data_IF_174069583447
#
_entry.id   IF_174069583447
#
_cell.length_a   1.000
_cell.length_b   1.000
_cell.length_c   1.000
_cell.angle_alpha   90.00
_cell.angle_beta   90.00
_cell.angle_gamma   90.00
#
_symmetry.space_group_name_H-M   'P 1'
#
loop_
_entity.id
_entity.type
_entity.pdbx_description
1 polymer ?
#
# COMPACT_ATOMS: atom_id res chain seq x y z
N UNK A 1 10.03 20.71 9.17
CA UNK A 1 9.23 20.36 7.93
C UNK A 1 10.24 19.32 7.03
N UNK A 2 11.60 19.12 7.32
CA UNK A 2 12.22 17.94 6.49
C UNK A 2 11.61 16.85 6.67
N UNK A 3 11.53 16.35 8.25
CA UNK A 3 10.54 15.52 8.92
C UNK A 3 9.24 14.76 8.14
N UNK A 4 8.63 15.81 7.06
CA UNK A 4 7.11 15.78 7.38
C UNK A 4 6.78 14.71 6.03
N UNK A 5 7.84 14.65 5.42
CA UNK A 5 7.55 14.17 3.86
C UNK A 5 8.52 13.01 3.83
N UNK A 6 8.29 12.26 4.95
CA UNK A 6 8.56 10.52 4.83
C UNK A 6 8.15 10.06 5.65
N UNK A 7 9.18 9.53 6.64
CA UNK A 7 8.69 8.66 8.17
C UNK A 7 7.70 9.81 8.72
N UNK A 8 7.52 10.79 9.12
CA UNK A 8 6.47 11.70 9.96
C UNK A 8 5.40 11.81 9.20
N UNK A 9 4.72 11.40 7.83
CA UNK A 9 3.90 11.25 7.16
C UNK A 9 3.13 9.89 7.80
N UNK A 10 3.92 8.83 7.46
CA UNK A 10 3.65 7.61 7.94
C UNK A 10 3.49 7.29 9.68
N UNK A 11 4.53 7.87 10.02
CA UNK A 11 3.61 7.13 11.72
C UNK A 11 3.22 8.54 12.03
N UNK A 12 2.57 9.48 11.35
CA UNK A 12 1.43 10.17 11.54
C UNK A 12 -0.12 9.88 11.12
N UNK A 13 -0.18 8.90 10.11
CA UNK A 13 -1.08 8.38 9.85
C UNK A 13 -1.30 7.05 10.49
N UNK A 14 0.04 6.04 11.04
CA UNK A 14 -0.15 5.16 11.94
C UNK A 14 -0.49 5.90 13.23
N UNK A 15 0.13 6.69 13.85
CA UNK A 15 -0.18 6.79 15.16
C UNK A 15 -1.62 7.33 15.58
N UNK A 16 -2.13 8.15 14.39
CA UNK A 16 -3.83 8.84 14.43
C UNK A 16 -4.61 7.35 14.37
N UNK A 17 -4.88 6.56 13.43
CA UNK A 17 -5.43 5.54 13.20
C UNK A 17 -5.27 4.43 14.44
N UNK A 18 -3.97 3.99 14.85
CA UNK A 18 -4.04 3.82 16.30
C UNK A 18 -4.82 3.81 17.50
N UNK A 19 -4.32 5.13 17.76
CA UNK A 19 -5.42 5.38 18.73
C UNK A 19 -6.85 5.42 18.56
N UNK A 20 -7.32 5.97 17.84
CA UNK A 20 -8.98 5.76 17.16
C UNK A 20 -9.14 4.27 17.27
N UNK A 21 -8.80 3.43 16.76
CA UNK A 21 -8.58 1.64 16.74
C UNK A 21 -8.52 1.40 17.81
N UNK A 22 -8.01 1.65 19.12
CA UNK A 22 -7.62 1.27 20.19
C UNK A 22 -9.30 1.64 21.08
N UNK A 23 -9.24 3.19 20.67
CA UNK A 23 -10.55 3.90 21.46
C UNK A 23 -11.71 2.92 21.33
N UNK A 24 -11.66 2.61 19.67
CA UNK A 24 -13.10 1.92 19.51
C UNK A 24 -12.67 0.20 19.57
N UNK A 25 -12.13 -0.20 20.16
CA UNK A 25 -11.97 -1.64 20.85
C UNK A 25 -12.24 -2.06 22.21
N UNK A 26 -11.81 -0.86 22.88
CA UNK A 26 -11.65 -0.63 24.44
C UNK A 26 -12.46 0.04 25.04
N UNK A 27 -13.26 0.66 24.49
CA UNK A 27 -13.84 2.37 24.92
C UNK A 27 -13.33 3.27 25.66
N UNK A 28 -12.06 3.13 26.04
CA UNK A 28 -11.26 3.95 26.73
C UNK A 28 -10.43 4.79 26.50
N UNK A 29 -11.44 6.20 26.83
CA UNK A 29 -10.96 7.49 26.74
C UNK A 29 -9.86 7.98 26.39
N UNK A 30 -8.95 7.47 27.56
CA UNK A 30 -7.43 7.84 27.05
C UNK A 30 -7.04 7.79 25.92
N UNK A 31 -7.60 6.70 25.05
CA UNK A 31 -6.59 6.52 23.43
C UNK A 31 -7.37 8.07 22.76
N UNK A 32 -8.83 8.35 22.71
CA UNK A 32 -9.37 9.22 22.23
C UNK A 32 -8.81 10.46 22.55
N UNK A 33 -8.75 11.08 24.14
CA UNK A 33 -7.81 12.27 24.21
C UNK A 33 -6.44 11.99 23.96
N UNK A 34 -5.83 10.77 23.55
CA UNK A 34 -4.68 10.76 23.40
C UNK A 34 -4.53 11.43 21.51
N UNK A 35 -5.40 10.76 20.71
CA UNK A 35 -5.63 11.39 19.14
C UNK A 35 -6.30 12.54 19.47
N UNK A 36 -7.15 13.38 20.27
CA UNK A 36 -6.97 14.81 20.21
C UNK A 36 -5.87 15.96 20.68
N UNK A 37 -5.62 15.04 21.28
CA UNK A 37 -3.79 15.99 21.87
C UNK A 37 -2.63 15.90 20.41
N UNK A 38 -2.67 14.66 19.87
CA UNK A 38 -1.66 14.57 18.63
C UNK A 38 -2.49 15.17 16.88
N UNK A 39 -3.81 15.97 17.52
CA UNK A 39 -4.11 17.08 16.48
C UNK A 39 -4.11 18.07 16.85
N UNK A 40 -3.87 18.51 17.96
CA UNK A 40 -3.56 19.82 18.81
C UNK A 40 -2.01 20.17 18.16
N UNK A 41 -1.43 18.69 18.38
CA UNK A 41 0.01 19.09 18.39
C UNK A 41 0.35 18.75 17.04
N UNK A 42 -0.93 19.16 15.58
CA UNK A 42 -0.08 19.19 14.03
C UNK A 42 -0.07 18.25 13.55
N UNK A 43 0.34 16.78 14.23
CA UNK A 43 0.04 15.47 13.71
C UNK A 43 -0.98 15.37 12.55
N UNK A 44 -2.15 15.79 12.13
CA UNK A 44 -3.36 16.39 11.24
C UNK A 44 -2.61 16.68 9.89
N UNK A 45 -1.91 17.54 10.25
CA UNK A 45 -1.17 18.15 8.97
C UNK A 45 0.20 17.57 7.89
N UNK A 46 0.77 16.42 8.95
CA UNK A 46 1.41 15.44 8.40
C UNK A 46 0.65 14.25 7.19
N UNK A 47 -0.13 13.85 8.07
CA UNK A 47 -1.25 12.86 6.94
C UNK A 47 -0.99 13.39 5.65
N UNK A 48 -1.53 14.92 5.66
CA UNK A 48 -1.82 15.49 3.49
C UNK A 48 -0.59 14.77 2.48
N UNK A 49 -0.94 13.81 2.18
CA UNK A 49 0.06 13.09 0.98
C UNK A 49 0.59 14.13 -0.24
N UNK A 50 1.91 14.17 -0.51
CA UNK A 50 2.32 15.35 -0.89
C UNK A 50 3.54 14.55 -2.32
N UNK A 51 3.90 15.34 -3.06
CA UNK A 51 4.62 14.62 -4.14
C UNK A 51 6.47 14.75 -3.25
N UNK A 52 6.66 15.16 -2.21
CA UNK A 52 7.87 15.21 -1.28
C UNK A 52 8.10 14.19 -0.59
N UNK A 53 6.65 13.00 -0.32
CA UNK A 53 6.57 11.79 0.27
C UNK A 53 7.79 10.59 -0.63
N UNK A 54 9.26 10.88 -0.70
CA UNK A 54 10.37 10.50 -1.59
C UNK A 54 9.72 8.99 -1.49
N UNK A 55 9.28 8.22 -0.06
CA UNK A 55 9.31 6.94 0.39
C UNK A 55 8.01 6.35 -1.03
N UNK A 56 7.74 7.68 -1.28
CA UNK A 56 6.59 6.75 -2.24
C UNK A 56 6.82 7.03 -4.03
N UNK A 57 7.14 8.34 -4.02
CA UNK A 57 7.32 9.04 -5.30
C UNK A 57 8.58 9.21 -5.74
N UNK A 58 9.62 8.68 -5.65
CA UNK A 58 10.88 8.18 -5.87
C UNK A 58 11.20 7.05 -5.79
N UNK A 59 11.39 6.24 -6.89
CA UNK A 59 12.32 4.81 -7.10
C UNK A 59 13.15 4.03 -6.16
N UNK A 60 14.00 4.74 -6.69
CA UNK A 60 15.21 5.21 -5.98
C UNK A 60 15.31 4.55 -4.17
N UNK A 61 14.10 5.53 -3.81
CA UNK A 61 14.21 5.23 -2.35
C UNK A 61 13.24 4.63 -1.90
N UNK A 62 12.25 3.91 -2.87
CA UNK A 62 10.90 3.54 -2.51
C UNK A 62 10.96 2.42 -1.29
N UNK A 63 10.06 2.38 -0.27
CA UNK A 63 9.91 1.71 0.53
C UNK A 63 8.67 1.45 0.39
N UNK A 64 8.67 0.21 -0.31
CA UNK A 64 7.27 -0.73 -0.70
C UNK A 64 6.32 -1.84 0.88
N UNK A 65 7.26 -1.52 1.85
CA UNK A 65 7.01 -1.64 3.55
C UNK A 65 6.36 -0.42 3.99
N UNK A 66 6.83 0.62 3.51
CA UNK A 66 6.09 1.80 3.90
C UNK A 66 4.55 2.07 3.16
N UNK A 67 4.79 1.93 1.88
CA UNK A 67 3.66 2.05 1.11
C UNK A 67 2.63 0.95 1.47
N UNK A 68 2.78 -0.53 2.07
CA UNK A 68 1.86 -1.18 2.52
C UNK A 68 1.23 -1.12 4.33
N UNK A 69 2.41 -0.38 5.07
CA UNK A 69 2.16 0.04 6.48
C UNK A 69 0.95 1.87 6.01
N UNK A 70 1.32 2.35 4.83
CA UNK A 70 0.41 3.50 5.16
C UNK A 70 -1.07 3.11 4.40
N UNK A 71 -1.08 2.10 3.46
CA UNK A 71 -2.54 1.57 3.19
C UNK A 71 -3.29 1.33 4.05
N UNK A 72 -2.65 0.26 4.83
CA UNK A 72 -3.93 0.05 6.40
C UNK A 72 -3.76 0.60 7.34
N UNK A 73 -2.91 1.73 7.14
CA UNK A 73 -2.96 2.20 8.21
C UNK A 73 -4.25 3.59 8.24
N UNK A 74 -4.00 4.13 7.07
CA UNK A 74 -5.49 4.53 6.22
C UNK A 74 -6.76 4.41 6.28
N UNK A 75 -7.14 3.07 5.97
CA UNK A 75 -8.00 2.21 6.27
C UNK A 75 -8.34 2.61 7.58
N UNK A 76 -7.43 2.29 8.59
CA UNK A 76 -7.79 2.26 10.06
C UNK A 76 -8.28 3.78 10.21
N UNK A 77 -7.60 4.44 9.66
CA UNK A 77 -7.84 5.97 9.84
C UNK A 77 -9.01 6.67 9.85
N UNK A 78 -9.22 6.48 8.53
CA UNK A 78 -10.68 6.39 7.98
C UNK A 78 -11.79 5.81 8.79
N UNK A 79 -11.74 4.50 8.87
CA UNK A 79 -12.98 3.84 9.10
C UNK A 79 -13.56 4.34 10.53
N UNK A 80 -12.16 5.07 11.40
CA UNK A 80 -13.04 5.26 12.98
C UNK A 80 -12.62 6.54 13.28
N UNK A 81 -12.94 8.01 11.81
CA UNK A 81 -12.46 9.14 11.87
C UNK A 81 -13.91 9.83 12.32
N UNK A 82 -14.15 10.27 13.48
CA UNK A 82 -15.55 10.39 13.66
C UNK A 82 -15.82 11.53 12.94
N UNK A 83 -14.82 12.37 12.70
CA UNK A 83 -15.35 13.67 12.34
C UNK A 83 -15.37 14.06 10.54
N UNK A 84 -16.36 14.33 9.60
CA UNK A 84 -16.57 14.00 8.54
C UNK A 84 -15.59 15.12 7.70
N UNK A 85 -15.33 15.83 8.25
CA UNK A 85 -14.20 16.95 7.42
C UNK A 85 -12.48 16.50 7.72
N UNK A 86 -12.54 15.93 8.76
CA UNK A 86 -11.22 15.41 8.77
C UNK A 86 -11.30 13.86 7.80
N UNK A 87 -12.45 12.86 8.04
CA UNK A 87 -12.32 11.76 7.55
C UNK A 87 -12.15 11.76 5.93
N UNK A 88 -13.04 13.20 5.14
CA UNK A 88 -12.73 12.97 3.97
C UNK A 88 -11.31 14.06 3.62
N UNK A 89 -10.43 14.36 4.18
CA UNK A 89 -9.08 14.95 4.24
C UNK A 89 -8.17 13.37 4.33
N UNK A 90 -8.79 12.96 4.92
CA UNK A 90 -7.73 11.60 5.05
C UNK A 90 -8.15 11.08 3.99
N UNK A 91 -9.20 10.70 3.38
CA UNK A 91 -9.66 10.44 1.87
C UNK A 91 -8.73 10.80 0.81
N UNK A 92 -8.58 11.92 0.81
CA UNK A 92 -8.39 12.99 -0.33
C UNK A 92 -6.52 12.72 -0.41
N UNK A 93 -5.85 12.36 0.80
CA UNK A 93 -4.66 12.04 1.32
C UNK A 93 -3.69 10.66 0.62
N UNK A 94 -4.97 9.65 0.84
CA UNK A 94 -5.08 8.36 0.11
C UNK A 94 -5.28 8.46 -1.15
N UNK A 95 -6.26 8.77 -1.72
CA UNK A 95 -6.27 9.29 -3.28
C UNK A 95 -4.97 9.50 -3.76
N UNK A 96 -4.15 10.90 -2.83
CA UNK A 96 -2.94 11.28 -3.36
C UNK A 96 -2.14 10.26 -3.58
N UNK A 97 -1.87 9.42 -2.48
CA UNK A 97 -1.06 8.56 -2.71
C UNK A 97 -1.46 7.19 -3.56
N UNK A 98 -2.82 7.28 -3.80
CA UNK A 98 -3.11 5.83 -4.82
C UNK A 98 -2.72 6.14 -6.19
N UNK A 99 -2.88 7.37 -6.63
CA UNK A 99 -1.97 7.96 -7.83
C UNK A 99 -1.15 7.14 -8.24
N UNK A 100 -0.29 7.24 -7.52
CA UNK A 100 1.83 6.70 -7.76
C UNK A 100 1.20 4.50 -7.30
N UNK A 101 0.30 4.73 -7.04
CA UNK A 101 0.28 3.11 -7.03
C UNK A 101 -0.58 2.25 -7.92
N UNK A 102 -1.29 3.11 -8.94
CA UNK A 102 -1.97 2.67 -9.91
C UNK A 102 -0.92 1.65 -11.06
N UNK A 103 0.19 1.89 -11.19
CA UNK A 103 0.72 1.26 -12.14
C UNK A 103 1.06 0.22 -11.76
N UNK A 104 1.15 -0.23 -10.25
CA UNK A 104 1.89 -1.57 -9.87
C UNK A 104 -0.01 -2.63 -9.67
N UNK A 105 -0.89 -2.01 -10.13
CA UNK A 105 -2.32 -2.74 -10.31
C UNK A 105 -2.53 -4.23 -8.88
N UNK A 106 -2.15 -3.38 -7.66
CA UNK A 106 -2.57 -4.13 -6.21
C UNK A 106 -3.72 -4.42 -5.85
N UNK A 107 -4.23 -5.27 -6.24
CA UNK A 107 -5.59 -5.52 -5.83
C UNK A 107 -6.14 -5.38 -4.22
N UNK A 108 -4.62 -5.34 -3.29
CA UNK A 108 -5.17 -4.93 -1.85
C UNK A 108 -5.28 -2.88 -1.57
N UNK A 109 -4.55 -2.31 -2.70
CA UNK A 109 -4.44 -1.17 -2.63
C UNK A 109 -6.24 -0.70 -3.33
N UNK A 110 -6.60 -1.68 -4.20
CA UNK A 110 -7.99 -0.82 -4.62
C UNK A 110 -9.23 -1.25 -3.66
N UNK A 111 -8.84 -2.79 -3.26
CA UNK A 111 -9.69 -2.83 -2.09
C UNK A 111 -10.35 -1.78 -1.23
N UNK A 112 -8.71 -0.95 -0.64
CA UNK A 112 -8.47 -0.52 0.58
C UNK A 112 -9.16 1.14 -0.34
N UNK A 113 -9.40 1.33 -1.27
CA UNK A 113 -10.24 2.88 -1.75
C UNK A 113 -11.61 2.64 -1.95
N UNK A 114 -11.85 1.36 -2.40
CA UNK A 114 -13.11 0.61 -2.67
C UNK A 114 -13.79 0.96 -1.48
N UNK A 115 -12.97 0.74 -0.23
CA UNK A 115 -14.24 0.98 1.10
C UNK A 115 -14.36 2.18 1.47
N UNK A 116 -14.19 3.42 0.78
CA UNK A 116 -13.99 4.58 1.31
C UNK A 116 -14.72 5.49 -0.28
N UNK A 117 -14.70 5.10 -1.52
CA UNK A 117 -14.64 6.10 -2.74
C UNK A 117 -15.31 4.84 -3.70
N UNK A 118 -16.35 5.46 -3.88
CA UNK A 118 -17.48 4.43 -4.60
C UNK A 118 -16.92 4.24 -6.24
N UNK A 119 -16.29 5.25 -6.66
CA UNK A 119 -15.61 4.81 -7.67
C UNK A 119 -14.30 5.78 -8.30
N UNK A 120 -13.69 5.88 -7.41
CA UNK A 120 -12.22 5.71 -7.29
C UNK A 120 -10.75 4.83 -7.29
N UNK A 121 -11.27 3.93 -7.51
CA UNK A 121 -10.67 2.18 -7.30
C UNK A 121 -10.47 1.72 -9.33
N UNK A 122 -9.44 1.24 -9.58
CA UNK A 122 -9.30 0.34 -10.60
C UNK A 122 -9.54 -0.77 -10.68
N UNK A 123 -10.55 -1.42 -10.48
CA UNK A 123 -11.02 -2.49 -10.37
C UNK A 123 -10.62 -3.87 -11.60
N UNK A 124 -10.93 -3.40 -12.69
CA UNK A 124 -10.50 -4.35 -13.31
C UNK A 124 -8.88 -4.51 -13.32
N UNK A 125 -7.83 -3.76 -13.29
CA UNK A 125 -6.30 -4.00 -13.01
C UNK A 125 -6.36 -4.53 -11.48
N UNK A 126 -7.09 -4.95 -10.85
CA UNK A 126 -7.07 -5.67 -9.40
C UNK A 126 -7.28 -7.12 -9.66
N UNK A 127 -8.97 -7.17 -10.22
CA UNK A 127 -9.19 -8.64 -11.51
C UNK A 127 -7.95 -8.99 -12.23
N UNK A 128 -7.12 -8.76 -12.40
CA UNK A 128 -6.53 -8.83 -13.54
C UNK A 128 -5.27 -9.73 -12.73
N UNK A 129 -4.62 -8.77 -12.10
CA UNK A 129 -3.34 -9.14 -10.52
C UNK A 129 -3.98 -10.77 -10.47
N UNK A 130 -5.40 -10.27 -9.77
CA UNK A 130 -5.91 -11.90 -8.78
C UNK A 130 -5.86 -12.99 -9.83
N UNK A 131 -6.10 -12.91 -11.13
CA UNK A 131 -6.32 -13.98 -12.07
C UNK A 131 -4.98 -13.97 -12.90
N UNK A 132 -4.00 -13.43 -13.24
CA UNK A 132 -2.38 -13.60 -13.33
C UNK A 132 -1.86 -14.19 -12.11
N UNK A 133 -1.81 -14.24 -10.89
CA UNK A 133 -1.58 -14.31 -10.33
C UNK A 133 -1.09 -16.47 -10.05
N UNK A 134 -0.28 -17.07 -9.91
CA UNK A 134 -0.08 -18.29 -9.76
C UNK A 134 -0.50 -19.24 -8.67
N UNK A 135 -0.92 -20.28 -8.81
CA UNK A 135 -1.62 -20.97 -7.48
C UNK A 135 -0.67 -21.44 -6.84
N UNK A 136 0.82 -21.62 -7.65
CA UNK A 136 2.13 -22.22 -6.59
C UNK A 136 2.25 -21.21 -6.16
N UNK A 137 2.58 -21.24 -4.51
CA UNK A 137 3.29 -19.98 -3.62
C UNK A 137 4.58 -20.35 -3.38
N UNK A 138 4.92 -21.31 -3.95
CA UNK A 138 6.57 -21.91 -3.68
C UNK A 138 7.18 -20.30 -4.12
N UNK A 139 8.34 -20.35 -3.28
CA UNK A 139 9.30 -19.08 -3.58
C UNK A 139 10.11 -19.79 -4.79
N UNK A 140 9.99 -19.49 -6.09
CA UNK A 140 10.64 -19.38 -7.06
C UNK A 140 11.50 -18.57 -7.32
N UNK A 141 12.83 -18.72 -7.95
CA UNK A 141 13.58 -17.78 -8.51
C UNK A 141 13.46 -17.74 -10.17
N UNK A 142 12.57 -16.22 -10.05
CA UNK A 142 12.34 -15.81 -11.52
C UNK A 142 12.93 -14.73 -11.45
N UNK A 143 13.85 -14.91 -13.00
CA UNK A 143 14.99 -14.25 -13.63
C UNK A 143 14.97 -13.62 -14.79
N UNK A 144 14.13 -12.29 -15.09
CA UNK A 144 13.59 -11.38 -16.19
C UNK A 144 14.63 -10.77 -16.67
N UNK A 145 15.95 -10.78 -16.54
CA UNK A 145 17.14 -10.18 -16.98
C UNK A 145 17.34 -10.18 -18.56
N UNK A 146 16.77 -11.25 -18.77
CA UNK A 146 17.32 -11.60 -20.61
C UNK A 146 15.88 -11.01 -21.48
N UNK A 147 15.01 -10.47 -20.70
CA UNK A 147 13.87 -9.72 -21.50
C UNK A 147 14.63 -8.84 -21.97
N UNK A 148 14.09 -8.77 -23.31
CA UNK A 148 14.02 -7.50 -24.50
C UNK A 148 12.70 -6.66 -24.79
N UNK A 149 11.72 -7.20 -24.12
CA UNK A 149 10.29 -6.34 -24.06
C UNK A 149 10.08 -5.21 -22.99
N UNK A 150 10.94 -5.21 -22.00
CA UNK A 150 10.91 -4.59 -20.65
C UNK A 150 11.95 -3.67 -20.25
N UNK A 151 11.76 -2.48 -20.61
CA UNK A 151 12.69 -1.66 -20.42
C UNK A 151 13.60 -1.75 -18.66
N UNK A 152 14.72 -1.31 -18.49
CA UNK A 152 15.36 -1.14 -17.20
C UNK A 152 14.87 0.17 -16.41
N UNK A 153 14.79 0.68 -15.25
CA UNK A 153 15.04 2.19 -15.12
C UNK A 153 16.50 2.31 -14.86
N UNK A 154 16.77 3.72 -14.91
CA UNK A 154 18.12 4.08 -14.87
C UNK A 154 18.58 4.31 -13.97
N UNK A 155 17.61 4.28 -12.52
CA UNK A 155 18.05 4.22 -11.30
C UNK A 155 17.73 2.52 -10.74
N UNK A 156 18.71 2.31 -9.74
CA UNK A 156 18.66 1.53 -9.26
C UNK A 156 17.49 1.67 -7.97
N UNK A 157 16.72 0.22 -7.03
CA UNK A 157 16.11 0.52 -6.39
C UNK A 157 16.75 0.48 -4.73
N UNK A 158 16.30 1.31 -3.92
CA UNK A 158 16.94 1.57 -2.59
C UNK A 158 17.61 0.78 -1.91
N UNK A 159 17.82 -0.96 -2.37
CA UNK A 159 18.95 -1.76 -2.29
C UNK A 159 20.27 -1.90 -2.88
N UNK A 160 19.77 -1.11 -4.07
CA UNK A 160 20.96 -0.64 -5.35
C UNK A 160 20.54 -2.33 -6.41
N UNK A 161 19.40 -2.65 -6.49
CA UNK A 161 19.28 -3.95 -7.51
C UNK A 161 18.59 -2.92 -8.55
N UNK A 162 18.65 -4.00 -9.66
CA UNK A 162 18.01 -3.34 -10.83
C UNK A 162 16.43 -3.79 -11.09
N UNK A 163 15.71 -2.68 -11.78
CA UNK A 163 14.82 -2.43 -11.41
C UNK A 163 13.92 -2.02 -13.09
N UNK A 164 12.94 -2.42 -13.84
CA UNK A 164 11.95 -2.38 -14.51
C UNK A 164 11.17 -1.07 -14.61
N UNK A 165 10.75 0.09 -15.59
CA UNK A 165 10.23 0.70 -15.32
C UNK A 165 8.11 0.71 -15.43
N UNK A 166 8.17 -0.68 -15.71
CA UNK A 166 6.85 -1.33 -15.47
C UNK A 166 6.47 -2.62 -14.83
N UNK A 167 5.65 -2.70 -14.73
CA UNK A 167 5.45 -4.13 -13.96
C UNK A 167 4.53 -4.99 -14.68
N UNK A 168 5.28 -6.13 -14.87
CA UNK A 168 5.12 -6.90 -15.67
C UNK A 168 3.72 -8.03 -15.34
N UNK A 169 3.52 -8.69 -16.25
CA UNK A 169 2.35 -9.45 -15.46
C UNK A 169 2.31 -10.41 -14.59
N UNK A 170 1.96 -10.69 -13.60
CA UNK A 170 1.79 -11.30 -12.14
C UNK A 170 2.25 -12.73 -12.14
N UNK A 171 1.98 -13.20 -13.34
CA UNK A 171 2.67 -14.57 -13.42
C UNK A 171 3.78 -14.95 -14.31
N UNK A 172 4.84 -13.59 -14.37
CA UNK A 172 5.73 -13.39 -15.00
C UNK A 172 6.87 -12.77 -14.07
N UNK A 173 6.53 -13.31 -12.91
CA UNK A 173 7.35 -12.19 -11.98
C UNK A 173 7.29 -13.32 -10.69
N UNK A 174 7.95 -13.00 -9.89
CA UNK A 174 8.10 -13.73 -8.32
C UNK A 174 7.09 -13.60 -7.71
N UNK A 175 6.42 -14.76 -6.94
CA UNK A 175 5.52 -14.20 -6.06
C UNK A 175 6.00 -13.41 -4.66
N UNK A 176 5.29 -12.64 -4.45
CA UNK A 176 5.67 -11.83 -3.11
C UNK A 176 4.62 -11.77 -2.50
N UNK A 177 4.77 -10.61 -0.98
CA UNK A 177 3.97 -9.93 -0.32
C UNK A 177 3.31 -8.31 -0.98
N UNK A 178 2.35 -7.55 -0.75
CA UNK A 178 2.66 -6.67 -1.01
C UNK A 178 3.45 -5.44 -0.74
N UNK A 179 4.55 -6.07 0.49
CA UNK A 179 5.35 -4.82 0.29
C UNK A 179 6.70 -5.70 -0.33
N UNK A 180 6.58 -6.11 -1.40
CA UNK A 180 7.49 -6.49 -2.45
C UNK A 180 7.72 -5.82 -3.36
N UNK A 181 8.81 -5.27 -4.06
CA UNK A 181 9.14 -4.64 -5.57
C UNK A 181 8.96 -5.23 -6.57
N UNK A 182 7.38 -5.27 -6.90
CA UNK A 182 7.07 -5.54 -8.47
C UNK A 182 7.75 -5.53 -9.53
N UNK A 183 8.68 -4.42 -9.48
CA UNK A 183 9.84 -4.14 -10.37
C UNK A 183 10.80 -4.74 -10.87
N UNK A 184 11.30 -5.14 -9.63
CA UNK A 184 12.55 -6.09 -9.97
C UNK A 184 12.85 -7.02 -10.46
N UNK A 185 14.02 -7.19 -11.20
CA UNK A 185 14.54 -7.46 -12.54
C UNK A 185 14.32 -9.24 -12.29
N UNK A 186 15.09 -9.60 -11.30
CA UNK A 186 14.99 -11.24 -10.13
C UNK A 186 14.34 -11.22 -9.01
N UNK A 187 14.14 -12.19 -8.86
CA UNK A 187 14.21 -12.16 -7.27
C UNK A 187 13.53 -13.82 -6.91
N UNK A 188 13.01 -14.16 -5.65
CA UNK A 188 12.33 -15.01 -4.96
C UNK A 188 13.34 -16.28 -4.35
N UNK A 189 13.04 -17.92 -4.86
CA UNK A 189 13.87 -18.19 -3.68
C UNK A 189 14.50 -19.83 -4.68
N UNK A 190 14.70 -20.78 -3.54
CA UNK A 190 15.02 -21.79 -4.20
C UNK A 190 14.00 -23.02 -4.41
N UNK A 191 12.72 -22.54 -4.03
CA UNK A 191 11.98 -23.41 -4.16
C UNK A 191 11.26 -24.23 -2.74
N UNK A 192 11.64 -24.42 -2.31
CA UNK A 192 11.61 -24.78 -0.79
C UNK A 192 10.82 -24.49 0.37
N UNK A 193 11.05 -22.99 0.15
CA UNK A 193 10.01 -22.02 0.89
C UNK A 193 8.58 -21.77 0.12
N UNK A 194 7.38 -22.21 0.57
CA UNK A 194 5.92 -21.86 0.31
C UNK A 194 5.87 -20.76 1.21
N UNK A 195 5.06 -19.51 0.74
CA UNK A 195 4.17 -18.13 0.93
C UNK A 195 2.99 -18.53 1.68
N UNK A 196 2.50 -18.66 2.43
CA UNK A 196 0.69 -18.26 2.48
C UNK A 196 0.00 -17.59 1.72
N UNK A 197 -1.42 -18.05 1.38
CA UNK A 197 -1.85 -17.46 0.10
C UNK A 197 -2.39 -16.48 0.63
N UNK A 198 -1.93 -15.71 1.59
CA UNK A 198 -2.81 -14.40 2.04
C UNK A 198 -2.90 -13.24 1.09
N UNK A 199 -1.72 -12.95 0.26
CA UNK A 199 -1.61 -12.08 -0.29
C UNK A 199 -2.83 -11.80 -1.62
N UNK A 200 -3.52 -13.15 -1.84
CA UNK A 200 -4.48 -12.89 -2.79
C UNK A 200 -5.63 -13.12 -2.27
N UNK A 201 -5.66 -14.00 -0.82
CA UNK A 201 -7.05 -13.58 0.31
C UNK A 201 -7.63 -12.73 0.50
N UNK A 202 -6.73 -12.01 1.24
CA UNK A 202 -6.86 -10.67 1.84
C UNK A 202 -7.65 -9.56 1.00
N UNK A 203 -7.37 -9.06 -0.44
CA UNK A 203 -8.16 -8.02 -1.32
C UNK A 203 -9.00 -8.73 -1.51
N UNK A 204 -9.12 -9.88 -2.35
CA UNK A 204 -10.45 -10.77 -2.41
C UNK A 204 -11.53 -10.66 -1.54
N UNK A 205 -11.54 -11.23 -0.02
CA UNK A 205 -12.44 -11.26 0.65
C UNK A 205 -12.70 -10.03 1.20
N UNK A 206 -11.79 -8.52 1.05
CA UNK A 206 -12.07 -7.29 1.68
C UNK A 206 -12.61 -6.79 0.29
N UNK A 207 -12.93 -7.06 -1.38
CA UNK A 207 -13.60 -6.51 -2.14
C UNK A 207 -14.98 -6.99 -1.81
N UNK A 208 -15.36 -8.71 -1.14
CA UNK A 208 -15.89 -9.18 -1.25
C UNK A 208 -17.10 -8.55 0.06
N UNK A 209 -16.35 -8.01 0.93
CA UNK A 209 -16.99 -7.37 2.32
C UNK A 209 -17.49 -6.07 2.37
N UNK A 210 -16.97 -5.52 1.20
CA UNK A 210 -17.32 -4.20 0.71
C UNK A 210 -18.09 -4.16 -0.05
N UNK A 211 -18.63 -5.44 -0.31
CA UNK A 211 -19.37 -5.38 -2.18
C UNK A 211 -19.04 -4.71 -3.04
N UNK A 212 -17.81 -4.73 -3.58
CA UNK A 212 -17.23 -4.82 -5.19
C UNK A 212 -17.34 -5.76 -5.90
N UNK A 213 -17.19 -6.76 -5.20
CA UNK A 213 -17.48 -8.04 -5.91
C UNK A 213 -18.78 -9.10 -5.26
N UNK A 214 -19.56 -9.60 -6.16
CA UNK A 214 -20.79 -10.09 -6.07
C UNK A 214 -20.63 -11.48 -5.72
#
# INVERSE_FOLDING_TARGET
>A
YSAAYGGGWLNAIEILGHMLAAYHVTGDRAFYDAYLYLLDNRYAELVDFSEDVWTVTKRFVANHSDHELAMLAYHTLIRYEPDDSRRQRWIDSLLGMYEWEIPERNPLWTAIVAAFVPDGYKLEDALRTLREWPEDWREWLVDNSHRKDAELDPELDRHGDEQFTTVLPYDEIRTMKWNGNPYAVKGGGDGRTVQAPWPWLLPYWMMRYYGVLK
#
